data_IF_727986872857
#
_entry.id   IF_727986872857
#
_cell.length_a   1.000
_cell.length_b   1.000
_cell.length_c   1.000
_cell.angle_alpha   90.00
_cell.angle_beta   90.00
_cell.angle_gamma   90.00
#
_symmetry.space_group_name_H-M   'P 1'
#
loop_
_entity.id
_entity.type
_entity.pdbx_description
1 polymer ?
#
# COMPACT_ATOMS: atom_id res chain seq x y z
N UNK A 1 38.99 -1.00 -21.36
CA UNK A 1 38.06 -1.92 -21.26
C UNK A 1 37.70 -1.78 -19.29
N UNK A 2 37.65 -0.89 -18.61
CA UNK A 2 37.82 -0.81 -16.87
C UNK A 2 36.96 -0.41 -16.14
N UNK A 3 35.85 0.57 -17.06
CA UNK A 3 35.04 2.31 -16.41
C UNK A 3 33.47 1.64 -16.42
N UNK A 4 33.46 0.42 -17.21
CA UNK A 4 31.79 0.58 -17.46
C UNK A 4 31.12 -0.60 -16.21
N UNK A 5 32.06 -1.66 -15.53
CA UNK A 5 31.73 -2.25 -14.40
C UNK A 5 31.27 -1.48 -13.50
N UNK A 6 31.74 -0.39 -13.44
CA UNK A 6 31.69 0.52 -11.74
C UNK A 6 30.21 1.42 -11.82
N UNK A 7 29.11 1.41 -13.17
CA UNK A 7 28.14 1.85 -13.01
C UNK A 7 26.75 0.67 -12.79
N UNK A 8 27.10 -0.67 -13.03
CA UNK A 8 25.92 -1.58 -13.17
C UNK A 8 25.78 -1.94 -11.29
N UNK A 9 27.26 -1.48 -10.53
CA UNK A 9 27.51 -1.94 -9.38
C UNK A 9 26.39 -1.20 -8.54
N UNK A 10 26.16 0.35 -8.62
CA UNK A 10 25.57 1.61 -8.24
C UNK A 10 24.07 1.52 -8.57
N UNK A 11 23.55 0.62 -9.42
CA UNK A 11 21.98 0.56 -9.75
C UNK A 11 21.61 -1.12 -8.15
N UNK A 12 22.55 -2.17 -7.72
CA UNK A 12 22.27 -2.71 -6.65
C UNK A 12 22.00 -1.86 -5.24
N UNK A 13 22.57 -0.28 -5.55
CA UNK A 13 22.29 0.54 -3.92
C UNK A 13 21.43 0.96 -3.96
N UNK A 14 20.18 0.81 -4.95
CA UNK A 14 18.56 0.51 -4.75
C UNK A 14 18.57 -0.18 -3.76
N UNK A 15 18.31 -0.56 -2.09
CA UNK A 15 17.80 -0.91 -1.40
C UNK A 15 16.64 -0.86 -1.26
N UNK A 16 15.57 -1.98 -2.43
CA UNK A 16 14.39 -1.76 -2.36
C UNK A 16 14.44 -2.00 -0.74
N UNK A 17 13.77 -1.23 -0.19
CA UNK A 17 12.62 -1.36 1.27
C UNK A 17 11.46 -2.03 0.77
N UNK A 18 11.89 -3.62 1.38
CA UNK A 18 10.78 -3.95 0.85
C UNK A 18 9.86 -4.09 1.64
N UNK A 19 8.50 -3.84 1.22
CA UNK A 19 7.62 -3.61 2.19
C UNK A 19 6.97 -3.62 3.54
N UNK A 20 6.89 -3.60 4.08
CA UNK A 20 6.07 -4.19 5.92
C UNK A 20 5.07 -5.05 5.18
N UNK A 21 4.61 -6.41 6.13
CA UNK A 21 3.53 -6.93 5.94
C UNK A 21 2.51 -6.28 5.89
N UNK A 22 2.24 -5.05 6.82
CA UNK A 22 1.19 -4.29 6.98
C UNK A 22 1.23 -2.88 5.51
N UNK A 23 2.15 -2.81 5.06
CA UNK A 23 2.06 -1.79 3.78
C UNK A 23 2.17 -3.04 2.91
N UNK A 24 1.92 -4.29 2.83
CA UNK A 24 1.87 -4.99 1.58
C UNK A 24 0.29 -5.17 1.83
N UNK A 25 -0.11 -5.13 3.06
CA UNK A 25 -1.54 -5.27 3.17
C UNK A 25 -2.40 -4.44 2.99
N UNK A 26 -2.05 -3.08 3.21
CA UNK A 26 -2.63 -1.89 2.87
C UNK A 26 -2.86 -1.73 1.37
N UNK A 27 -1.67 -2.17 0.27
CA UNK A 27 -1.91 -1.93 -0.97
C UNK A 27 -3.11 -3.11 -1.35
N UNK A 28 -2.88 -4.23 -1.31
CA UNK A 28 -3.62 -5.34 -0.73
C UNK A 28 -5.37 -4.25 -1.30
N UNK A 29 -5.48 -3.70 -0.04
CA UNK A 29 -7.35 -2.96 0.11
C UNK A 29 -7.32 -2.06 -0.66
N UNK A 30 -6.63 -1.08 -0.99
CA UNK A 30 -6.55 -0.45 -1.93
C UNK A 30 -6.65 -0.95 -3.74
N UNK A 31 -6.12 -2.21 -3.96
CA UNK A 31 -6.37 -2.85 -4.88
C UNK A 31 -7.89 -3.43 -5.06
N UNK A 32 -8.24 -3.87 -4.11
CA UNK A 32 -9.70 -4.38 -3.51
C UNK A 32 -10.46 -3.09 -3.84
N UNK A 33 -10.51 -1.93 -3.76
CA UNK A 33 -11.25 -1.01 -3.51
C UNK A 33 -11.73 -0.76 -4.81
N UNK A 34 -10.64 0.05 -5.92
CA UNK A 34 -10.56 0.11 -7.35
C UNK A 34 -10.95 -0.87 -7.89
N UNK A 35 -10.49 -2.28 -7.60
CA UNK A 35 -11.43 -3.83 -8.66
C UNK A 35 -13.11 -3.73 -8.13
N UNK A 36 -13.39 -3.21 -6.88
CA UNK A 36 -15.02 -3.12 -6.58
C UNK A 36 -15.65 -1.78 -7.47
N UNK A 37 -14.70 -0.48 -7.94
CA UNK A 37 -15.37 0.56 -8.52
C UNK A 37 -15.03 -0.35 -10.04
N UNK A 38 -14.55 -0.74 -11.00
CA UNK A 38 -13.78 -0.95 -11.94
C UNK A 38 -15.13 -2.28 -12.21
N UNK A 39 -15.78 -2.86 -11.44
CA UNK A 39 -16.59 -3.96 -11.73
C UNK A 39 -17.75 -3.27 -11.41
N UNK A 40 -17.97 -2.01 -11.36
CA UNK A 40 -19.38 -1.05 -11.44
C UNK A 40 -20.11 -1.28 -9.88
N UNK A 41 -19.49 -2.39 -8.82
CA UNK A 41 -20.23 -2.53 -7.78
C UNK A 41 -19.76 -1.00 -6.89
N UNK A 42 -20.79 -0.61 -5.66
CA UNK A 42 -20.90 0.40 -5.14
C UNK A 42 -20.12 0.10 -3.92
N UNK A 43 -19.28 1.65 -3.51
CA UNK A 43 -18.65 1.82 -2.52
C UNK A 43 -18.78 0.90 -0.92
N UNK A 44 -20.32 1.31 -0.73
CA UNK A 44 -20.72 0.35 0.20
C UNK A 44 -20.52 -1.23 0.46
N UNK A 45 -21.02 -2.02 -0.78
CA UNK A 45 -20.24 -2.93 -1.17
C UNK A 45 -18.45 -3.57 -0.65
N UNK A 46 -18.16 -2.63 -1.49
CA UNK A 46 -16.53 -3.19 -0.84
C UNK A 46 -16.06 -2.81 0.59
N UNK A 47 -16.48 -2.08 1.46
CA UNK A 47 -16.42 -1.81 2.82
C UNK A 47 -17.42 -2.80 3.49
N UNK A 48 -18.59 -2.90 3.03
CA UNK A 48 -19.10 -4.74 3.47
C UNK A 48 -18.30 -6.31 3.53
N UNK A 49 -17.97 -6.02 2.25
CA UNK A 49 -16.45 -7.19 1.95
C UNK A 49 -15.44 -6.73 2.24
N UNK A 50 -14.98 -5.69 2.92
CA UNK A 50 -13.78 -5.64 3.97
C UNK A 50 -14.03 -5.84 4.98
N UNK A 51 -15.18 -5.41 5.67
CA UNK A 51 -15.24 -5.40 7.19
C UNK A 51 -15.38 -7.00 7.56
N UNK A 52 -16.34 -7.92 6.55
CA UNK A 52 -16.72 -9.24 6.72
C UNK A 52 -15.03 -10.15 6.96
N UNK A 53 -14.21 -9.87 6.20
CA UNK A 53 -12.84 -10.26 6.23
C UNK A 53 -12.10 -9.65 7.22
N UNK A 54 -12.06 -8.55 7.62
CA UNK A 54 -11.50 -7.98 8.65
C UNK A 54 -12.15 -8.08 9.71
N UNK A 55 -12.75 -8.49 10.23
CA UNK A 55 -13.70 -8.77 11.67
C UNK A 55 -12.94 -9.26 12.59
N UNK A 56 -11.97 -9.82 11.88
CA UNK A 56 -11.08 -10.37 13.52
C UNK A 56 -10.33 -9.42 13.87
N UNK A 57 -9.54 -8.33 12.99
CA UNK A 57 -8.76 -7.55 13.43
C UNK A 57 -8.87 -7.13 14.67
N UNK A 58 -8.24 -5.84 15.23
CA UNK A 58 -8.64 -4.80 16.43
C UNK A 58 -9.27 -3.55 15.79
N UNK A 59 -9.83 -3.33 16.46
CA UNK A 59 -10.89 -1.73 15.58
C UNK A 59 -10.34 -0.76 14.71
N UNK A 60 -8.65 -0.65 15.34
CA UNK A 60 -7.72 0.26 14.55
C UNK A 60 -7.29 -0.07 13.12
N UNK A 61 -6.88 -1.59 12.76
CA UNK A 61 -6.98 -2.36 11.98
C UNK A 61 -7.38 -2.29 11.14
N UNK A 62 -9.13 -2.39 11.06
CA UNK A 62 -10.43 -2.40 10.64
C UNK A 62 -10.39 -1.06 9.93
N UNK A 63 -10.20 0.07 10.61
CA UNK A 63 -10.07 1.52 10.64
C UNK A 63 -9.43 1.77 9.25
N UNK A 64 -8.32 1.36 9.43
CA UNK A 64 -7.14 1.26 8.49
C UNK A 64 -7.70 0.72 6.73
N UNK A 65 -8.37 -0.50 7.51
CA UNK A 65 -8.85 -1.32 6.05
C UNK A 65 -9.65 -0.84 5.78
N UNK A 66 -10.92 -0.30 6.28
CA UNK A 66 -11.58 0.84 5.55
C UNK A 66 -10.99 1.50 4.75
N UNK A 67 -10.37 2.73 5.36
CA UNK A 67 -9.52 3.70 4.34
C UNK A 67 -9.21 3.32 3.20
N UNK A 68 -8.07 2.43 3.72
CA UNK A 68 -7.91 2.05 1.64
C UNK A 68 -8.51 1.37 0.73
N UNK A 69 -9.69 0.47 1.16
CA UNK A 69 -10.96 0.29 -0.01
C UNK A 69 -11.21 1.48 -0.15
N UNK A 70 -11.65 2.94 0.68
CA UNK A 70 -12.19 3.88 -0.10
C UNK A 70 -11.13 4.99 -0.77
N UNK A 71 -9.74 4.75 -0.36
CA UNK A 71 -8.59 5.32 -1.20
C UNK A 71 -8.59 4.54 -2.59
N UNK A 72 -8.66 3.08 -2.83
CA UNK A 72 -8.60 2.51 -4.20
C UNK A 72 -10.27 2.89 -4.61
N UNK A 73 -11.12 2.61 -4.05
CA UNK A 73 -12.70 3.01 -5.11
C UNK A 73 -12.81 4.03 -5.30
N UNK A 74 -11.76 5.23 -4.95
CA UNK A 74 -12.94 6.59 -5.01
C UNK A 74 -11.47 7.44 -6.01
N UNK A 75 -9.98 6.67 -6.46
CA UNK A 75 -9.31 6.54 -6.99
C UNK A 75 -9.74 6.66 -8.42
N UNK A 76 -8.94 7.02 -9.54
CA UNK A 76 -8.94 7.14 -10.64
C UNK A 76 -7.71 6.17 -11.33
N UNK A 77 -7.34 5.34 -10.61
CA UNK A 77 -6.36 4.66 -10.48
C UNK A 77 -6.95 3.05 -11.22
N UNK A 78 -5.54 2.18 -11.62
CA UNK A 78 -5.96 1.14 -12.06
C UNK A 78 -5.68 0.21 -10.60
N UNK A 79 -6.66 -0.96 -10.83
CA UNK A 79 -6.21 -2.03 -9.09
C UNK A 79 -4.94 -2.19 -8.86
N UNK A 80 -3.79 -2.13 -10.12
CA UNK A 80 -2.72 -2.01 -9.79
C UNK A 80 -1.72 -1.18 -9.08
N UNK A 81 -2.34 -0.06 -9.93
CA UNK A 81 -1.43 1.33 -9.63
C UNK A 81 -2.22 1.80 -7.56
N UNK A 82 -3.79 1.62 -8.04
CA UNK A 82 -3.52 1.71 -6.47
C UNK A 82 -2.67 1.04 -5.71
N UNK A 83 -2.63 -0.25 -5.68
CA UNK A 83 -2.31 -1.17 -4.88
C UNK A 83 -0.91 -0.48 -4.83
N UNK A 84 0.18 -0.10 -5.86
CA UNK A 84 1.50 0.40 -5.26
C UNK A 84 1.54 1.40 -4.69
N UNK A 85 0.91 2.41 -4.52
CA UNK A 85 0.68 4.04 -4.98
C UNK A 85 0.27 3.44 -3.15
N UNK A 86 -0.71 2.90 -2.41
CA UNK A 86 -1.13 2.80 -1.07
C UNK A 86 0.46 2.29 -0.24
N UNK A 87 0.79 1.30 -0.93
CA UNK A 87 1.98 0.39 -0.50
C UNK A 87 3.34 1.43 -0.37
N UNK A 88 3.51 1.96 -1.29
CA UNK A 88 4.50 3.01 -1.44
C UNK A 88 4.09 4.35 -0.40
N UNK A 89 2.84 4.83 -0.41
CA UNK A 89 2.37 6.16 0.78
C UNK A 89 2.84 5.63 2.08
N UNK A 90 2.15 4.14 2.46
CA UNK A 90 2.56 3.55 3.93
C UNK A 90 4.11 3.32 4.30
N UNK A 91 4.91 3.12 3.39
CA UNK A 91 5.88 2.73 3.39
C UNK A 91 6.96 4.12 3.88
N UNK A 92 6.80 5.23 3.16
CA UNK A 92 6.94 6.48 3.44
C UNK A 92 6.71 7.25 4.78
N UNK A 93 5.34 6.88 5.42
CA UNK A 93 5.12 6.80 6.48
C UNK A 93 5.97 6.48 7.48
N UNK A 94 5.75 4.85 7.45
CA UNK A 94 7.02 3.69 8.43
C UNK A 94 8.15 4.31 8.23
N UNK A 95 8.96 4.88 7.33
CA UNK A 95 10.20 5.69 7.18
C UNK A 95 10.21 7.07 7.68
N UNK A 96 9.54 8.05 7.54
CA UNK A 96 9.19 9.01 8.42
C UNK A 96 9.03 8.79 10.07
N UNK A 97 8.27 7.72 10.31
CA UNK A 97 7.98 7.62 11.70
C UNK A 97 9.48 6.78 12.47
N UNK A 98 10.41 5.70 11.78
CA UNK A 98 11.46 5.70 12.25
C UNK A 98 12.29 6.54 12.16
N UNK A 99 12.21 7.49 11.33
CA UNK A 99 13.43 8.70 11.27
C UNK A 99 12.87 9.71 12.61
N UNK A 100 11.53 9.70 12.89
CA UNK A 100 11.28 10.75 14.17
C UNK A 100 11.74 10.15 15.39
N UNK A 101 11.74 8.77 15.76
CA UNK A 101 11.83 7.82 16.73
C UNK A 101 13.65 7.86 17.00
N UNK A 102 14.58 7.55 15.65
CA UNK A 102 15.86 7.63 16.01
C UNK A 102 16.40 9.11 16.47
N UNK A 103 15.65 10.14 16.12
CA UNK A 103 16.14 11.63 16.33
C UNK A 103 15.84 12.16 18.38
N UNK A 104 15.27 11.17 18.70
CA UNK A 104 14.43 11.26 20.03
C UNK A 104 15.35 10.32 21.12
#
# INVERSE_FOLDING_TARGET
MKRLTALFLLMTLAASVQASDFCTGVGLFAHAGATYRDQGSTEQQAIADADKRSAQFDPDTQTIVRYFVRFGYRGNQTPEQADASAELKCQQFEAYDQHKDAMN
#
